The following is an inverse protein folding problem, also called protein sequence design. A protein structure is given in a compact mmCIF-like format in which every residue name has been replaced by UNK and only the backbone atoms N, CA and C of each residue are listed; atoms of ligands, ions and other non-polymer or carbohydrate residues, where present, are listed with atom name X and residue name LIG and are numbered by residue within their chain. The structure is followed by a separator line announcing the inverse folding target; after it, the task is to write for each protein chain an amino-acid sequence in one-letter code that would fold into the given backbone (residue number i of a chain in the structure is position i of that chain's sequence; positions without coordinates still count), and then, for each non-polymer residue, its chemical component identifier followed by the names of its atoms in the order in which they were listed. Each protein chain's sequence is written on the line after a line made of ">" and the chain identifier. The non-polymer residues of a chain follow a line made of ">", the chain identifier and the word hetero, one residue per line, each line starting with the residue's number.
data_IF_055217128695
#
_entry.id   IF_055217128695
#
_cell.length_a   1.000
_cell.length_b   1.000
_cell.length_c   1.000
_cell.angle_alpha   90.00
_cell.angle_beta   90.00
_cell.angle_gamma   90.00
#
_symmetry.space_group_name_H-M   'P 1'
#
loop_
_entity.id
_entity.type
_entity.pdbx_description
1 polymer ?
#
# COMPACT_ATOMS: atom_id res chain seq x y z
N UNK A 1 -1.26 0.03 -30.66
CA UNK A 1 -0.98 0.67 -29.29
C UNK A 1 -1.81 1.93 -28.87
N UNK A 2 -2.96 2.17 -29.91
CA UNK A 2 -3.87 3.16 -29.53
C UNK A 2 -5.13 2.42 -28.66
N UNK A 3 -5.43 1.06 -28.93
CA UNK A 3 -6.48 0.17 -28.78
C UNK A 3 -6.39 -0.23 -27.19
N UNK A 4 -5.22 -0.24 -26.34
CA UNK A 4 -4.58 0.18 -25.32
C UNK A 4 -5.42 1.39 -24.59
N UNK A 5 -5.22 2.16 -24.76
CA UNK A 5 -5.85 3.44 -24.52
C UNK A 5 -6.96 3.84 -24.89
N UNK A 6 -7.64 3.25 -25.54
CA UNK A 6 -8.98 3.22 -26.04
C UNK A 6 -10.09 2.07 -25.18
N UNK A 7 -9.58 1.03 -24.57
CA UNK A 7 -10.00 0.23 -23.56
C UNK A 7 -10.12 1.28 -22.34
N UNK A 8 -8.76 1.70 -22.00
CA UNK A 8 -8.60 2.53 -20.68
C UNK A 8 -10.20 3.35 -20.58
N UNK A 9 -10.32 4.42 -21.88
CA UNK A 9 -11.46 5.30 -22.15
C UNK A 9 -12.59 4.70 -21.90
N UNK A 10 -12.92 3.17 -22.30
CA UNK A 10 -14.21 2.92 -22.31
C UNK A 10 -14.61 1.96 -20.84
N UNK A 11 -13.48 1.82 -20.19
CA UNK A 11 -13.15 1.54 -18.90
C UNK A 11 -13.58 2.52 -17.98
N UNK A 12 -13.66 3.73 -18.28
CA UNK A 12 -13.45 5.33 -17.30
C UNK A 12 -12.40 5.54 -16.59
N UNK A 13 -11.45 4.86 -16.94
CA UNK A 13 -9.68 5.30 -16.74
C UNK A 13 -8.85 6.04 -17.46
N UNK A 14 -9.52 6.77 -18.12
CA UNK A 14 -8.94 7.70 -18.95
C UNK A 14 -9.32 8.98 -19.90
N UNK A 15 -9.45 9.56 -19.59
CA UNK A 15 -10.31 10.96 -20.70
C UNK A 15 -9.51 11.00 -21.89
N UNK A 16 -10.18 11.05 -23.05
CA UNK A 16 -9.39 11.90 -24.30
C UNK A 16 -10.04 13.27 -25.00
N UNK A 17 -8.86 13.75 -25.13
CA UNK A 17 -9.31 15.00 -25.57
C UNK A 17 -8.70 15.55 -27.08
N UNK A 18 -8.82 16.33 -27.86
CA UNK A 18 -8.37 16.52 -29.25
C UNK A 18 -7.40 17.47 -28.79
N UNK A 19 -6.22 17.84 -29.63
CA UNK A 19 -5.85 18.83 -29.43
C UNK A 19 -6.35 20.06 -30.24
N UNK A 20 -5.87 21.57 -30.11
CA UNK A 20 -6.69 22.45 -31.17
C UNK A 20 -5.98 22.26 -32.01
N UNK A 21 -6.44 22.29 -33.47
CA UNK A 21 -5.70 22.52 -34.52
C UNK A 21 -4.75 23.16 -34.43
N UNK A 22 -3.18 23.08 -34.62
CA UNK A 22 -1.89 24.11 -34.61
C UNK A 22 -1.58 23.68 -36.14
N UNK A 23 -1.91 24.49 -36.91
CA UNK A 23 -1.60 24.34 -38.35
C UNK A 23 -1.83 23.38 -39.72
N UNK A 24 -0.97 22.53 -40.57
CA UNK A 24 -1.60 21.88 -41.55
C UNK A 24 -1.34 20.52 -40.58
N UNK A 25 -2.00 19.43 -40.07
CA UNK A 25 -1.98 18.24 -39.82
C UNK A 25 -3.23 17.71 -39.45
N UNK A 26 -3.52 16.37 -39.05
CA UNK A 26 -4.86 15.61 -38.22
C UNK A 26 -4.02 16.00 -37.05
N UNK A 27 -4.93 17.05 -35.84
CA UNK A 27 -4.89 16.46 -34.51
C UNK A 27 -4.51 15.48 -34.00
N UNK A 28 -3.84 16.19 -33.08
CA UNK A 28 -3.12 14.75 -32.13
C UNK A 28 -4.17 14.38 -31.01
N UNK A 29 -4.71 13.27 -30.64
CA UNK A 29 -5.01 13.13 -29.50
C UNK A 29 -4.02 12.98 -28.09
N UNK A 30 -4.92 13.27 -27.10
CA UNK A 30 -3.83 13.52 -26.20
C UNK A 30 -5.00 12.75 -24.52
N UNK A 31 -4.57 11.67 -24.16
CA UNK A 31 -4.99 10.91 -23.04
C UNK A 31 -4.49 11.46 -21.72
N UNK A 32 -5.35 11.48 -20.94
CA UNK A 32 -5.10 12.17 -19.73
C UNK A 32 -5.82 10.84 -18.72
N UNK A 33 -5.00 10.62 -17.74
CA UNK A 33 -5.84 9.43 -16.53
C UNK A 33 -7.00 9.81 -15.63
N UNK A 34 -7.63 9.09 -15.74
CA UNK A 34 -9.13 9.87 -14.87
C UNK A 34 -8.89 9.38 -13.14
N UNK A 35 -8.65 10.33 -12.09
CA UNK A 35 -8.57 9.86 -10.54
C UNK A 35 -9.14 8.72 -10.30
N UNK A 36 -8.79 7.25 -9.19
CA UNK A 36 -9.35 6.66 -9.17
C UNK A 36 -10.11 7.32 -8.29
N UNK A 37 -11.67 6.57 -8.03
CA UNK A 37 -12.96 6.63 -7.31
C UNK A 37 -12.12 6.85 -5.71
N UNK A 38 -11.29 6.01 -5.23
CA UNK A 38 -10.78 6.23 -4.00
C UNK A 38 -9.72 7.76 -3.82
N UNK A 39 -9.83 8.25 -4.82
CA UNK A 39 -8.93 9.87 -4.56
C UNK A 39 -9.72 10.75 -4.64
N UNK A 40 -11.00 10.70 -4.60
CA UNK A 40 -12.24 11.93 -4.74
C UNK A 40 -12.11 12.54 -3.15
N UNK A 41 -12.51 13.80 -3.22
CA UNK A 41 -12.49 14.48 -1.74
C UNK A 41 -13.54 14.02 -0.51
N UNK A 42 -15.14 13.30 -1.16
CA UNK A 42 -16.27 13.02 -0.71
C UNK A 42 -15.18 11.55 0.01
N UNK A 43 -14.72 10.94 -0.09
CA UNK A 43 -13.79 9.66 0.19
C UNK A 43 -12.69 9.95 1.03
N UNK A 44 -12.13 10.65 0.91
CA UNK A 44 -11.33 11.64 1.64
C UNK A 44 -11.76 11.38 2.80
N UNK A 45 -12.87 12.77 2.95
CA UNK A 45 -13.70 12.98 4.29
C UNK A 45 -14.29 11.64 5.00
N UNK A 46 -14.74 10.90 4.27
CA UNK A 46 -15.47 9.76 4.95
C UNK A 46 -14.24 8.75 5.66
N UNK A 47 -13.88 8.42 5.02
CA UNK A 47 -11.86 7.71 5.83
C UNK A 47 -11.89 9.00 6.88
N UNK A 48 -11.52 9.64 6.74
CA UNK A 48 -11.32 10.96 8.05
C UNK A 48 -12.18 11.06 9.07
N UNK A 49 -13.53 10.82 8.90
CA UNK A 49 -14.80 10.42 9.69
C UNK A 49 -14.78 9.04 10.49
N UNK A 50 -14.26 7.72 9.61
CA UNK A 50 -14.52 6.64 10.12
C UNK A 50 -12.82 6.64 11.07
N UNK A 51 -11.74 7.25 10.71
CA UNK A 51 -10.98 7.31 11.71
C UNK A 51 -10.80 7.85 12.98
N UNK A 52 -11.63 9.44 12.95
CA UNK A 52 -12.21 9.69 13.90
C UNK A 52 -13.10 8.91 14.88
N UNK A 53 -13.88 8.39 14.52
CA UNK A 53 -14.68 7.32 15.28
C UNK A 53 -13.79 6.18 15.73
N UNK A 54 -12.89 5.79 15.38
CA UNK A 54 -12.41 4.64 15.01
C UNK A 54 -11.33 5.20 16.73
N UNK A 55 -10.46 6.11 17.19
CA UNK A 55 -9.92 6.88 17.52
C UNK A 55 -10.84 7.11 18.78
N UNK A 56 -11.86 7.63 18.49
CA UNK A 56 -12.95 8.06 19.77
C UNK A 56 -13.54 6.92 20.34
N UNK A 57 -13.07 5.19 20.30
CA UNK A 57 -13.41 4.28 20.92
C UNK A 57 -14.78 3.79 21.16
N UNK A 58 -15.42 4.36 20.04
CA UNK A 58 -16.85 3.66 19.67
C UNK A 58 -16.88 2.46 19.09
N UNK A 59 -15.80 2.20 18.74
CA UNK A 59 -15.78 0.76 18.00
C UNK A 59 -15.23 -0.31 18.80
N UNK A 60 -15.36 0.05 20.26
CA UNK A 60 -15.32 -1.20 21.12
C UNK A 60 -16.49 -2.03 21.28
N UNK A 61 -15.92 -3.21 20.43
CA UNK A 61 -16.91 -4.28 20.27
C UNK A 61 -16.87 -5.29 18.89
N UNK A 62 -16.91 -4.83 18.04
CA UNK A 62 -16.55 -5.44 16.64
C UNK A 62 -15.45 -6.17 16.36
N UNK A 63 -14.55 -5.71 17.46
CA UNK A 63 -12.89 -6.48 16.48
C UNK A 63 -12.39 -7.46 17.37
N UNK A 64 -13.08 -7.68 18.47
CA UNK A 64 -12.97 -8.59 19.53
C UNK A 64 -10.76 -7.92 20.54
N UNK A 65 -10.79 -6.75 20.25
CA UNK A 65 -9.19 -5.90 21.09
C UNK A 65 -9.19 -5.77 22.22
N UNK A 66 -8.28 -6.40 23.04
CA UNK A 66 -8.02 -6.25 24.68
C UNK A 66 -8.72 -4.45 24.95
N UNK A 67 -9.40 -4.47 25.91
CA UNK A 67 -9.43 -2.64 26.37
C UNK A 67 -7.98 -1.44 26.65
N UNK A 68 -6.66 -2.64 27.43
CA UNK A 68 -5.48 -2.61 26.95
C UNK A 68 -5.17 -1.63 25.77
N UNK A 69 -5.09 -2.43 24.68
CA UNK A 69 -4.63 -1.99 23.31
C UNK A 69 -4.49 -0.42 22.91
N UNK A 70 -3.54 -0.39 22.31
CA UNK A 70 -2.77 1.15 21.61
C UNK A 70 -3.61 1.33 20.69
N UNK A 71 -4.18 2.41 20.30
CA UNK A 71 -4.53 2.71 18.65
C UNK A 71 -4.28 2.52 17.37
N UNK A 72 -2.52 2.32 17.54
CA UNK A 72 -1.64 1.33 17.03
C UNK A 72 -1.43 0.07 16.78
N UNK A 73 -1.73 -0.60 17.91
CA UNK A 73 -1.88 -2.50 18.02
C UNK A 73 -3.18 -2.24 18.02
N UNK A 74 -4.56 -1.71 17.35
CA UNK A 74 -5.63 -2.13 17.11
C UNK A 74 -5.84 -1.75 15.45
N UNK A 75 -5.22 -0.77 14.79
CA UNK A 75 -5.07 -0.49 13.49
C UNK A 75 -4.11 -1.51 12.88
N UNK A 76 -2.89 -1.94 13.13
CA UNK A 76 -2.24 -2.82 12.76
C UNK A 76 -3.03 -4.32 13.10
N UNK A 77 -3.83 -4.96 13.59
CA UNK A 77 -4.43 -5.95 13.83
C UNK A 77 -5.32 -6.20 12.32
N UNK A 78 -6.05 -5.16 12.35
CA UNK A 78 -6.98 -4.47 11.10
C UNK A 78 -6.23 -4.81 10.12
N UNK A 79 -5.35 -4.09 9.66
CA UNK A 79 -4.34 -3.78 8.57
C UNK A 79 -3.64 -5.50 7.88
N UNK A 80 -3.60 -6.54 9.42
CA UNK A 80 -3.37 -7.98 9.20
C UNK A 80 -4.38 -8.72 8.74
N UNK A 81 -5.82 -8.26 9.08
CA UNK A 81 -6.77 -9.10 8.20
C UNK A 81 -6.96 -8.85 6.96
N UNK A 82 -6.10 -7.75 6.33
CA UNK A 82 -6.76 -7.49 4.63
C UNK A 82 -6.21 -8.83 3.92
N UNK A 83 -6.90 -9.31 3.21
CA UNK A 83 -6.74 -10.91 2.14
C UNK A 83 -5.80 -10.06 1.23
N UNK A 84 -4.08 -10.75 1.38
CA UNK A 84 -3.39 -10.62 0.58
C UNK A 84 -3.97 -11.78 -0.70
N UNK A 85 -3.50 -11.58 -2.12
CA UNK A 85 -3.58 -11.68 -3.08
C UNK A 85 -3.16 -13.20 -3.43
N UNK A 86 -3.86 -14.34 -3.68
CA UNK A 86 -3.31 -15.58 -3.71
C UNK A 86 -1.99 -15.57 -4.60
N UNK A 87 -1.89 -15.03 -5.38
CA UNK A 87 -0.28 -15.21 -6.43
C UNK A 87 0.88 -14.48 -5.37
N UNK A 88 0.56 -13.60 -4.42
CA UNK A 88 1.35 -13.11 -3.72
C UNK A 88 1.86 -13.77 -2.42
N UNK A 89 0.68 -14.85 -1.70
CA UNK A 89 0.52 -15.74 -1.03
C UNK A 89 1.49 -16.64 -1.34
N UNK A 90 1.74 -17.36 -2.43
CA UNK A 90 2.15 -18.46 -3.05
C UNK A 90 3.87 -17.67 -3.53
N UNK A 91 3.63 -16.30 -3.86
CA UNK A 91 5.23 -16.15 -4.37
C UNK A 91 5.54 -15.76 -2.41
N UNK A 92 5.00 -15.11 -1.27
CA UNK A 92 5.72 -15.21 -0.24
C UNK A 92 6.22 -16.74 0.20
N UNK A 93 5.20 -17.53 0.24
CA UNK A 93 5.52 -18.71 0.57
C UNK A 93 7.22 -19.35 -0.11
N UNK A 94 7.14 -19.47 -1.56
CA UNK A 94 8.17 -19.79 -2.21
C UNK A 94 9.69 -19.26 -1.99
N UNK A 95 9.64 -18.19 -1.19
CA UNK A 95 10.35 -17.40 -0.23
C UNK A 95 11.02 -18.21 0.61
N UNK A 96 10.14 -18.89 1.25
CA UNK A 96 10.81 -19.86 2.59
C UNK A 96 11.76 -21.04 1.92
N UNK A 97 11.19 -21.62 0.32
CA UNK A 97 12.37 -22.55 -0.16
C UNK A 97 13.22 -22.32 -1.23
N UNK A 98 13.00 -21.08 -1.21
CA UNK A 98 14.23 -20.48 -1.72
C UNK A 98 15.88 -20.62 -1.49
N UNK A 99 16.89 -20.97 -2.31
CA UNK A 99 18.41 -21.00 -1.65
C UNK A 99 18.89 -20.04 -1.47
N UNK A 100 18.73 -19.48 -0.12
CA UNK A 100 19.77 -18.46 0.20
C UNK A 100 19.09 -17.32 1.01
N UNK A 101 19.22 -17.01 2.14
CA UNK A 101 18.30 -15.81 2.94
C UNK A 101 18.51 -14.52 1.97
N UNK A 102 19.54 -13.81 1.29
CA UNK A 102 19.09 -12.83 0.03
C UNK A 102 18.08 -12.87 -0.99
N UNK A 103 17.99 -14.45 -1.38
CA UNK A 103 16.98 -14.91 -2.61
C UNK A 103 15.37 -14.09 -1.45
N UNK A 104 15.25 -15.49 -0.29
CA UNK A 104 14.16 -14.84 0.24
C UNK A 104 13.96 -13.47 0.86
N UNK A 105 14.86 -12.97 1.23
CA UNK A 105 14.51 -11.20 1.18
C UNK A 105 14.11 -10.44 0.22
N UNK A 106 14.64 -11.16 -0.92
CA UNK A 106 13.94 -10.28 -2.46
C UNK A 106 12.79 -10.65 -2.53
N UNK A 107 12.24 -12.13 -2.65
CA UNK A 107 11.31 -12.31 -2.72
C UNK A 107 10.05 -11.60 -1.41
N UNK A 108 10.28 -11.44 -0.31
CA UNK A 108 9.08 -10.98 0.24
C UNK A 108 9.26 -9.70 0.46
N UNK A 109 10.39 -9.16 -0.16
CA UNK A 109 10.49 -7.85 -0.25
C UNK A 109 9.15 -7.08 -1.84
N UNK A 110 9.27 -8.29 -3.25
CA UNK A 110 8.61 -7.90 -4.32
C UNK A 110 6.62 -8.63 -3.62
N UNK A 111 7.00 -9.07 -3.00
CA UNK A 111 5.50 -9.23 -2.55
C UNK A 111 4.81 -8.48 -1.57
N UNK A 112 5.96 -7.67 -0.42
CA UNK A 112 5.10 -6.69 0.19
C UNK A 112 4.85 -5.49 -1.07
N UNK A 113 5.87 -5.21 -1.98
CA UNK A 113 5.92 -4.18 -2.69
C UNK A 113 4.30 -4.71 -3.76
N UNK A 114 4.12 -5.51 -4.15
CA UNK A 114 2.80 -6.00 -5.07
C UNK A 114 1.77 -5.76 -3.95
N UNK A 115 1.68 -5.67 -3.03
CA UNK A 115 0.85 -5.49 -1.87
C UNK A 115 0.48 -4.11 -1.66
N UNK A 116 1.38 -3.29 -1.57
CA UNK A 116 1.24 -1.95 -1.41
C UNK A 116 0.66 -1.20 -3.05
N UNK A 117 1.52 -1.29 -4.08
CA UNK A 117 1.13 -1.21 -4.99
C UNK A 117 -0.30 -1.33 -5.73
N UNK A 118 -1.10 -2.35 -5.24
CA UNK A 118 -2.44 -2.60 -5.34
C UNK A 118 -3.35 -1.57 -3.94
N UNK A 119 -2.74 -1.01 -3.18
CA UNK A 119 -2.68 -0.07 -2.31
C UNK A 119 -3.30 1.56 -3.29
N UNK A 120 -2.61 1.41 -3.81
CA UNK A 120 -2.10 3.15 -4.79
C UNK A 120 -0.67 3.32 -4.16
N UNK A 121 0.14 2.69 -3.58
CA UNK A 121 1.52 3.45 -3.71
C UNK A 121 2.12 3.42 -4.72
N UNK A 122 2.97 4.24 -4.96
CA UNK A 122 4.59 3.94 -5.46
C UNK A 122 5.52 3.30 -4.78
N UNK A 123 5.57 2.43 -4.89
CA UNK A 123 6.77 1.47 -4.20
C UNK A 123 8.17 1.46 -4.83
N UNK A 124 9.80 1.65 -3.83
CA UNK A 124 10.94 1.72 -4.85
C UNK A 124 11.40 1.31 -3.38
N UNK A 125 12.44 -0.24 -4.06
CA UNK A 125 13.33 -0.90 -3.68
C UNK A 125 14.55 -0.05 -3.02
N UNK A 126 14.72 -0.26 -1.83
CA UNK A 126 15.78 0.51 -1.00
C UNK A 126 17.22 -0.50 -1.46
N UNK A 127 18.16 0.19 -1.79
CA UNK A 127 19.42 -0.33 -2.38
C UNK A 127 20.38 -1.36 -0.71
N UNK A 128 20.90 -2.42 -1.27
CA UNK A 128 20.99 -3.52 -0.87
C UNK A 128 19.88 -4.57 -0.05
N UNK A 129 18.79 -4.72 -0.58
CA UNK A 129 17.50 -5.10 -0.26
C UNK A 129 16.96 -4.97 1.19
N UNK A 130 17.14 -3.50 1.61
CA UNK A 130 16.97 -2.99 3.22
C UNK A 130 15.63 -3.14 3.27
N UNK A 131 14.75 -2.68 2.08
CA UNK A 131 13.63 -3.24 2.30
C UNK A 131 12.99 -2.13 1.21
N UNK A 132 11.79 -1.14 1.60
CA UNK A 132 11.32 -0.24 0.43
C UNK A 132 10.90 0.89 0.86
N UNK A 133 10.44 2.01 -0.04
CA UNK A 133 10.45 3.16 0.14
C UNK A 133 8.93 3.02 -0.97
N UNK A 134 8.00 3.66 0.05
CA UNK A 134 6.72 3.78 -0.19
C UNK A 134 6.69 5.44 -0.13
N UNK A 135 5.98 5.46 -2.10
CA UNK A 135 5.92 6.72 -2.49
C UNK A 135 4.53 7.82 -2.21
N UNK A 136 4.05 8.52 -1.99
CA UNK A 136 2.37 8.87 -2.63
C UNK A 136 1.79 8.63 -2.19
N UNK A 137 1.86 8.10 -0.57
CA UNK A 137 0.44 7.38 0.33
C UNK A 137 -1.29 8.28 -0.19
N UNK A 138 -1.72 6.94 -0.02
CA UNK A 138 -3.50 7.23 -1.27
C UNK A 138 -3.90 8.70 -0.39
N UNK A 139 -3.79 8.08 1.59
CA UNK A 139 -4.08 8.55 2.76
C UNK A 139 -3.67 9.52 3.43
N UNK A 140 -2.36 10.32 2.60
CA UNK A 140 -1.49 11.05 3.30
C UNK A 140 -2.23 11.95 3.77
N UNK A 141 -3.41 12.50 3.40
CA UNK A 141 -4.02 13.96 4.01
C UNK A 141 -4.88 13.74 5.30
N UNK A 142 -5.35 11.89 5.65
CA UNK A 142 -5.55 11.73 6.99
C UNK A 142 -4.32 11.07 7.71
N UNK A 143 -3.36 10.57 7.11
CA UNK A 143 -2.26 10.55 7.60
C UNK A 143 -1.64 10.88 8.48
N UNK A 144 -1.62 12.51 7.81
CA UNK A 144 -0.93 13.67 8.70
C UNK A 144 -1.36 13.84 10.05
N UNK A 145 -2.06 13.77 10.13
CA UNK A 145 -3.41 13.66 11.48
C UNK A 145 -3.67 12.72 12.33
N UNK A 146 -3.69 11.08 11.56
CA UNK A 146 -3.89 9.85 12.18
C UNK A 146 -3.34 9.02 11.78
N UNK A 147 -1.67 9.06 12.31
CA UNK A 147 -0.39 8.35 11.54
C UNK A 147 -0.82 7.31 12.06
N UNK A 148 -1.09 7.04 13.73
CA UNK A 148 -0.85 5.94 14.46
C UNK A 148 -2.06 4.85 13.70
N UNK A 149 -2.99 5.73 13.32
CA UNK A 149 -4.22 4.52 12.27
C UNK A 149 -3.83 4.10 10.84
N UNK A 150 -3.42 4.97 10.35
CA UNK A 150 -3.30 4.76 8.69
C UNK A 150 -2.18 4.17 8.67
N UNK A 151 -0.42 4.46 9.62
CA UNK A 151 0.61 4.30 9.31
C UNK A 151 0.52 2.80 10.25
N UNK A 152 -0.15 2.09 10.88
CA UNK A 152 -0.63 0.89 11.91
C UNK A 152 -0.92 0.08 11.09
N UNK A 153 -2.12 0.52 10.27
CA UNK A 153 -2.52 -0.29 9.25
C UNK A 153 -2.21 -0.74 8.55
N UNK A 154 -0.90 -0.06 7.57
CA UNK A 154 0.16 -0.18 6.82
C UNK A 154 0.73 -1.55 7.42
N UNK A 155 1.27 -0.89 8.63
CA UNK A 155 1.92 -1.87 8.77
C UNK A 155 2.00 -3.49 9.33
N UNK A 156 0.49 -3.46 9.95
CA UNK A 156 -0.23 -4.76 9.65
C UNK A 156 0.37 -5.93 8.49
N UNK A 157 -0.83 -4.48 7.02
CA UNK A 157 -0.38 -5.58 6.02
C UNK A 157 0.96 -6.02 5.64
N UNK A 158 2.10 -5.11 5.85
CA UNK A 158 3.23 -6.03 5.83
C UNK A 158 3.68 -6.90 6.88
N UNK A 159 3.52 -6.79 7.44
CA UNK A 159 3.82 -7.77 8.75
C UNK A 159 2.66 -9.35 8.28
N UNK A 160 1.45 -8.98 7.53
CA UNK A 160 0.65 -10.31 7.32
C UNK A 160 1.83 -11.14 6.25
N UNK A 161 2.24 -10.22 5.41
CA UNK A 161 2.85 -10.68 4.19
C UNK A 161 4.05 -11.38 5.01
N UNK A 162 5.09 -11.00 5.71
CA UNK A 162 6.38 -11.40 6.61
C UNK A 162 5.94 -12.61 6.83
N UNK A 163 4.79 -13.11 7.86
CA UNK A 163 4.19 -13.92 8.15
C UNK A 163 4.07 -15.16 7.27
N UNK A 164 3.46 -15.00 6.17
CA UNK A 164 2.80 -15.76 5.37
C UNK A 164 4.21 -16.20 4.54
N UNK A 165 5.01 -15.64 4.69
CA UNK A 165 6.85 -16.08 3.70
C UNK A 165 7.52 -16.95 5.20
N UNK A 166 6.74 -17.39 6.45
CA UNK A 166 7.16 -17.59 7.55
C UNK A 166 8.06 -17.43 8.30
N UNK A 167 8.02 -15.75 8.25
CA UNK A 167 9.05 -14.94 8.67
C UNK A 167 8.46 -14.22 9.99
N UNK A 168 9.43 -13.47 11.02
CA UNK A 168 8.69 -13.38 12.23
C UNK A 168 8.16 -11.73 11.59
N UNK A 169 6.69 -11.43 12.20
CA UNK A 169 6.42 -10.08 11.62
C UNK A 169 6.93 -8.96 12.39
N UNK A 170 7.44 -9.54 13.22
CA UNK A 170 8.41 -8.31 14.32
C UNK A 170 9.72 -7.52 13.73
N UNK A 171 10.02 -8.59 12.45
CA UNK A 171 11.51 -8.16 11.58
C UNK A 171 11.01 -7.36 10.60
N UNK A 172 9.58 -6.63 10.49
CA UNK A 172 9.57 -5.63 9.76
C UNK A 172 8.78 -4.50 10.23
N UNK A 173 9.13 -3.28 9.86
CA UNK A 173 8.86 -1.95 10.73
C UNK A 173 8.75 -0.74 9.27
N UNK A 174 7.66 0.07 9.36
CA UNK A 174 7.27 1.23 9.03
C UNK A 174 7.39 2.42 9.35
N UNK A 175 8.33 3.18 8.86
CA UNK A 175 8.90 4.16 9.45
C UNK A 175 7.88 5.47 8.33
N UNK A 176 7.10 5.80 9.24
CA UNK A 176 6.22 7.06 8.47
C UNK A 176 6.93 8.22 8.21
N UNK A 177 6.87 8.88 7.38
CA UNK A 177 7.03 9.88 7.20
C UNK A 177 8.31 10.25 6.66
N UNK A 178 9.55 9.25 7.10
CA UNK A 178 10.56 9.32 6.61
C UNK A 178 11.49 9.63 5.66
N UNK A 179 11.08 10.42 5.01
CA UNK A 179 11.75 11.17 3.48
C UNK A 179 10.51 12.03 3.31
N UNK A 180 10.63 13.10 2.66
CA UNK A 180 9.68 13.79 2.16
C UNK A 180 8.71 13.34 0.87
N UNK A 181 7.38 13.19 1.25
CA UNK A 181 6.49 12.64 0.33
C UNK A 181 6.51 11.14 0.54
N UNK A 182 6.79 10.58 1.61
CA UNK A 182 7.31 8.91 1.55
C UNK A 182 7.89 8.11 2.87
N UNK A 183 7.29 7.06 2.93
CA UNK A 183 7.83 6.76 4.22
C UNK A 183 8.86 5.35 4.18
N UNK A 184 9.06 4.69 4.92
CA UNK A 184 10.49 3.59 4.89
C UNK A 184 9.88 2.35 5.17
N UNK A 185 10.05 1.33 4.74
CA UNK A 185 10.04 -0.17 5.08
C UNK A 185 11.24 -0.78 5.31
N UNK A 186 11.31 -1.15 6.44
CA UNK A 186 12.88 -1.25 6.98
C UNK A 186 12.77 -3.60 7.21
N UNK A 187 13.23 -4.25 7.00
CA UNK A 187 13.38 -5.33 7.15
C UNK A 187 14.69 -5.58 8.01
N UNK A 188 14.08 -5.91 9.31
CA UNK A 188 15.18 -6.50 10.20
C UNK A 188 16.03 -7.78 9.77
N UNK A 189 17.22 -8.54 10.35
CA UNK A 189 17.80 -9.50 10.44
C UNK A 189 17.01 -10.92 10.09
N UNK A 190 16.87 -11.99 9.28
CA UNK A 190 16.04 -13.12 9.40
C UNK A 190 16.37 -13.88 10.48
N UNK A 191 15.77 -13.52 11.98
CA UNK A 191 15.83 -14.39 12.73
C UNK A 191 15.97 -15.68 12.26
N UNK A 192 16.76 -16.61 12.73
CA UNK A 192 17.51 -17.53 12.71
C UNK A 192 17.05 -18.51 13.53
N UNK A 193 15.55 -19.31 13.81
CA UNK A 193 15.51 -20.20 15.25
C UNK A 193 15.66 -22.02 14.54
#
# INVERSE_FOLDING_TARGET
>A
MREHLDALVDLGLAARDRDAPAGRGRPAYRYAALPHPSEGPAYRALIAALVEHFVDGSSRGALGHSPASTITERATLLGRGVPVPESVAELARASGEAGGAAKARRTVTQAMATVMAGQGFRTEELPRGRGLRLVNCPLVGVAVRHGEVVCGFHQGMLQAVVERSGGDPDSVHLEPFAEPGACLVRIGPATSS
#
